data_IF_297847519173
#
_entry.id   IF_297847519173
#
_cell.length_a   1.000
_cell.length_b   1.000
_cell.length_c   1.000
_cell.angle_alpha   90.00
_cell.angle_beta   90.00
_cell.angle_gamma   90.00
#
_symmetry.space_group_name_H-M   'P 1'
#
loop_
_entity.id
_entity.type
_entity.pdbx_description
1 polymer ?
#
# COMPACT_ATOMS: atom_id res chain seq x y z
N UNK A 1 0.45 -5.35 -6.57
CA UNK A 1 -0.63 -4.14 -6.71
C UNK A 1 -0.39 -3.41 -5.57
N UNK A 2 -0.54 -1.79 -5.87
CA UNK A 2 0.25 -0.54 -5.26
C UNK A 2 -1.22 0.45 -4.61
N UNK A 3 -0.98 0.66 -3.84
CA UNK A 3 -1.94 1.92 -2.61
C UNK A 3 -1.02 3.51 -3.05
N UNK A 4 -1.33 4.14 -3.65
CA UNK A 4 -0.73 5.89 -3.95
C UNK A 4 -1.85 6.65 -3.57
N UNK A 5 -1.72 7.79 -3.30
CA UNK A 5 -1.88 9.30 -3.32
C UNK A 5 -0.47 10.57 -3.81
N UNK A 6 -1.38 10.93 -4.59
CA UNK A 6 -2.02 10.19 -5.66
C UNK A 6 -1.22 8.79 -6.34
N UNK A 7 -2.09 8.40 -7.62
CA UNK A 7 -1.51 7.87 -8.56
C UNK A 7 -0.73 8.72 -9.35
N UNK A 8 0.59 9.01 -9.54
CA UNK A 8 1.74 9.59 -10.40
C UNK A 8 1.18 8.93 -12.15
N UNK A 9 1.25 8.26 -12.43
CA UNK A 9 1.23 7.95 -14.15
C UNK A 9 1.14 6.40 -13.96
N UNK A 10 -0.38 6.01 -14.92
CA UNK A 10 -0.61 4.77 -14.97
C UNK A 10 0.40 3.92 -15.64
N UNK A 11 0.75 2.67 -15.01
CA UNK A 11 1.73 1.49 -15.43
C UNK A 11 0.44 0.32 -16.16
N UNK A 12 1.02 -0.06 -17.62
CA UNK A 12 0.26 -1.01 -17.76
C UNK A 12 0.72 -2.43 -17.09
N UNK A 13 -0.64 -2.88 -17.09
CA UNK A 13 -0.13 -4.60 -16.19
C UNK A 13 -0.09 -4.37 -14.52
N UNK A 14 -0.38 -3.17 -13.81
CA UNK A 14 -0.33 -2.87 -12.21
C UNK A 14 -1.55 -2.85 -11.65
N UNK A 15 -2.44 -3.24 -11.04
CA UNK A 15 -3.47 -2.52 -10.41
C UNK A 15 -3.27 -1.64 -8.99
N UNK A 16 -2.90 -0.24 -9.57
CA UNK A 16 -2.70 0.91 -8.79
C UNK A 16 -4.32 1.48 -8.46
N UNK A 17 -3.88 1.25 -6.59
CA UNK A 17 -4.81 1.86 -6.08
C UNK A 17 -5.15 3.25 -5.58
N UNK A 18 -6.00 4.10 -6.11
CA UNK A 18 -5.45 5.82 -5.53
C UNK A 18 -6.09 5.63 -3.95
N UNK A 19 -5.64 6.19 -2.92
CA UNK A 19 -6.02 6.84 -1.38
C UNK A 19 -7.21 7.73 -1.65
N UNK A 20 -8.42 7.59 -1.20
CA UNK A 20 -9.52 8.37 -1.08
C UNK A 20 -10.08 8.29 0.11
N UNK A 21 -9.43 9.49 0.65
CA UNK A 21 -10.04 9.87 2.46
C UNK A 21 -11.69 10.15 2.13
N UNK A 22 -11.96 11.17 1.42
CA UNK A 22 -13.52 11.15 1.58
C UNK A 22 -14.30 10.42 1.41
N UNK A 23 -14.37 9.09 0.91
CA UNK A 23 -14.77 7.93 1.41
C UNK A 23 -14.45 6.68 2.61
N UNK A 24 -13.30 7.22 2.87
CA UNK A 24 -12.48 6.70 3.98
C UNK A 24 -11.78 5.27 3.31
N UNK A 25 -11.05 5.39 2.20
CA UNK A 25 -10.11 4.75 1.50
C UNK A 25 -8.84 5.09 1.77
N UNK A 26 -8.22 5.27 2.95
CA UNK A 26 -6.93 5.36 3.37
C UNK A 26 -5.87 4.36 3.22
N UNK A 27 -4.24 4.48 3.10
CA UNK A 27 -3.60 3.59 3.23
C UNK A 27 -3.67 2.04 4.04
N UNK A 28 -4.06 2.43 5.09
CA UNK A 28 -4.10 1.29 5.86
C UNK A 28 -5.26 0.35 5.76
N UNK A 29 -6.39 0.63 4.95
CA UNK A 29 -7.69 0.49 4.76
C UNK A 29 -7.61 -0.50 3.46
N UNK A 30 -7.06 0.80 2.46
CA UNK A 30 -6.43 -0.48 1.44
C UNK A 30 -5.38 -0.97 1.01
N UNK A 31 -4.73 -1.11 2.10
CA UNK A 31 -3.87 -2.37 2.21
C UNK A 31 -4.07 -3.36 2.87
N UNK A 32 -4.75 -3.42 3.87
CA UNK A 32 -6.04 -4.42 4.33
C UNK A 32 -6.33 -5.32 3.12
N UNK A 33 -7.28 -4.00 2.38
CA UNK A 33 -7.91 -4.96 1.27
C UNK A 33 -7.08 -5.80 0.57
N UNK A 34 -5.61 -5.16 -0.46
CA UNK A 34 -4.78 -5.51 -1.10
C UNK A 34 -4.67 -6.46 -0.80
N UNK A 35 -4.31 -7.41 0.93
CA UNK A 35 -3.64 -8.35 1.39
C UNK A 35 -4.77 -9.51 0.83
N UNK A 36 -6.25 -9.07 1.06
CA UNK A 36 -7.48 -10.14 0.17
C UNK A 36 -7.31 -10.91 -0.90
N UNK A 37 -6.71 -10.17 -1.49
CA UNK A 37 -5.91 -10.59 -3.00
C UNK A 37 -5.34 -11.53 -3.63
N UNK A 38 -4.05 -11.70 -2.68
CA UNK A 38 -3.01 -13.08 -2.51
C UNK A 38 -2.70 -12.38 -3.79
N UNK A 39 -1.72 -11.06 -3.32
CA UNK A 39 -0.66 -10.38 -4.21
C UNK A 39 0.77 -11.18 -3.83
N UNK A 40 1.46 -11.38 -4.39
CA UNK A 40 2.81 -11.59 -4.42
C UNK A 40 3.35 -10.37 -4.29
N UNK A 41 3.54 -9.33 -4.46
CA UNK A 41 4.13 -7.67 -4.95
C UNK A 41 2.98 -6.78 -4.41
N UNK A 42 3.60 -5.89 -3.06
CA UNK A 42 3.07 -5.13 -2.59
C UNK A 42 3.40 -3.59 -2.79
N UNK A 43 3.42 -1.96 -3.01
CA UNK A 43 3.66 -1.19 -2.79
C UNK A 43 2.99 -0.71 -2.45
N UNK A 44 3.21 0.39 -0.93
CA UNK A 44 2.45 1.23 -0.57
C UNK A 44 2.98 2.59 -0.66
N UNK A 45 2.88 3.75 -1.07
CA UNK A 45 3.27 4.94 -1.46
C UNK A 45 4.10 5.50 -0.19
N UNK A 46 4.09 5.24 0.95
CA UNK A 46 4.66 5.94 1.91
C UNK A 46 3.71 5.66 3.10
N UNK A 47 4.65 5.06 4.49
CA UNK A 47 4.30 4.73 5.68
C UNK A 47 4.21 6.08 6.59
N UNK A 48 3.12 6.37 6.58
CA UNK A 48 2.79 8.05 7.41
C UNK A 48 2.49 7.76 8.91
N UNK A 49 2.14 6.45 9.24
CA UNK A 49 1.21 5.86 10.81
C UNK A 49 2.03 4.46 11.15
N UNK A 50 1.50 4.07 12.10
CA UNK A 50 1.44 3.32 13.27
C UNK A 50 0.95 2.06 12.34
N UNK A 51 -0.18 1.96 12.15
CA UNK A 51 -1.03 1.07 11.58
C UNK A 51 -0.92 0.64 10.28
N UNK A 52 -0.23 1.81 9.73
CA UNK A 52 0.00 1.10 7.92
C UNK A 52 1.42 0.41 7.93
N UNK A 53 2.25 1.01 9.27
CA UNK A 53 4.02 -0.09 8.97
C UNK A 53 3.16 -1.25 9.98
N UNK A 54 2.31 -1.54 10.66
CA UNK A 54 2.62 -2.87 11.16
C UNK A 54 1.56 -3.93 10.33
N UNK A 55 0.77 -3.27 9.23
CA UNK A 55 0.45 -4.31 8.28
C UNK A 55 1.36 -4.35 7.35
N UNK A 56 2.42 -3.76 6.88
CA UNK A 56 3.08 -3.44 5.73
C UNK A 56 4.46 -4.52 6.29
N UNK A 57 4.44 -4.55 7.78
CA UNK A 57 5.53 -5.41 8.25
C UNK A 57 5.17 -6.96 8.45
N UNK A 58 3.65 -7.25 8.92
CA UNK A 58 3.07 -8.19 8.96
C UNK A 58 2.76 -9.16 7.37
N UNK A 59 2.86 -8.17 6.34
CA UNK A 59 2.75 -8.30 5.30
C UNK A 59 3.72 -9.23 4.72
N UNK A 60 4.78 -8.42 4.72
CA UNK A 60 6.64 -9.04 4.66
C UNK A 60 6.81 -10.53 5.35
N UNK A 61 6.65 -10.52 6.78
CA UNK A 61 6.64 -11.65 7.76
C UNK A 61 5.46 -12.75 6.76
N UNK A 62 4.65 -12.72 5.90
CA UNK A 62 3.79 -13.12 5.97
C UNK A 62 3.80 -13.89 4.24
N UNK A 63 4.95 -13.38 3.66
CA UNK A 63 5.19 -14.19 2.52
C UNK A 63 5.21 -12.88 1.21
N UNK A 64 4.72 -11.35 1.47
CA UNK A 64 4.56 -10.74 0.53
C UNK A 64 5.67 -9.46 0.41
N UNK A 65 6.24 -9.38 -0.65
CA UNK A 65 7.29 -8.81 -1.24
C UNK A 65 6.71 -7.28 -0.71
N UNK A 66 6.92 -6.21 0.18
CA UNK A 66 6.83 -5.26 0.16
C UNK A 66 7.36 -3.99 0.02
N UNK A 67 7.19 -3.11 -1.11
CA UNK A 67 7.45 -1.53 -0.96
C UNK A 67 7.38 -0.51 -0.71
N UNK A 68 7.77 0.41 0.01
CA UNK A 68 7.44 1.82 0.93
C UNK A 68 8.44 3.14 0.83
N UNK A 69 8.05 4.20 1.04
CA UNK A 69 9.02 5.19 1.14
C UNK A 69 8.72 6.09 2.46
N UNK A 70 9.82 6.51 2.87
CA UNK A 70 9.60 7.25 3.96
C UNK A 70 10.37 8.48 4.45
N UNK A 71 10.03 9.42 4.70
CA UNK A 71 10.73 10.91 4.88
C UNK A 71 11.61 10.99 6.13
N UNK A 72 13.09 10.76 5.34
CA UNK A 72 14.12 10.83 6.60
C UNK A 72 14.92 11.50 5.80
N UNK A 73 15.69 12.51 7.18
CA UNK A 73 16.96 13.27 6.61
C UNK A 73 18.23 12.84 5.92
#
# INVERSE_FOLDING_TARGET
ITVEDPVEYEVAGINQVQVRADVGMTFSAALRAMLRQAPNIVMVGEIRDLETAEIAINASLTGHMVFSTLHTN
#
